data_IF_868166888946
#
_entry.id   IF_868166888946
#
_cell.length_a   1.000
_cell.length_b   1.000
_cell.length_c   1.000
_cell.angle_alpha   90.00
_cell.angle_beta   90.00
_cell.angle_gamma   90.00
#
_symmetry.space_group_name_H-M   'P 1'
#
loop_
_entity.id
_entity.type
_entity.pdbx_description
1 polymer ?
#
# COMPACT_ATOMS: atom_id res chain seq x y z
N UNK A 1 28.81 -7.99 -58.04
CA UNK A 1 28.90 -6.69 -57.55
C UNK A 1 27.86 -6.24 -56.85
N UNK A 2 27.37 -7.01 -55.45
CA UNK A 2 26.24 -6.84 -54.48
C UNK A 2 27.09 -6.57 -52.88
N UNK A 3 26.31 -5.61 -52.45
CA UNK A 3 26.58 -4.74 -51.37
C UNK A 3 26.54 -6.03 -49.78
N UNK A 4 27.54 -5.80 -49.41
CA UNK A 4 27.68 -6.13 -47.48
C UNK A 4 26.43 -5.37 -46.92
N UNK A 5 25.83 -6.44 -46.23
CA UNK A 5 25.36 -5.48 -44.25
C UNK A 5 25.70 -7.10 -43.77
N UNK A 6 26.29 -6.43 -42.85
CA UNK A 6 27.07 -7.41 -41.73
C UNK A 6 25.31 -8.15 -40.92
N UNK A 7 25.73 -9.54 -40.56
CA UNK A 7 25.09 -10.21 -39.21
C UNK A 7 25.55 -9.67 -38.03
N UNK A 8 25.51 -8.88 -37.21
CA UNK A 8 26.02 -8.85 -35.73
C UNK A 8 25.68 -9.84 -34.93
N UNK A 9 26.34 -11.16 -34.71
CA UNK A 9 26.09 -12.22 -33.85
C UNK A 9 26.99 -11.51 -32.34
N UNK A 10 25.84 -11.60 -31.73
CA UNK A 10 26.39 -10.92 -30.16
C UNK A 10 26.96 -12.01 -29.78
N UNK A 11 28.26 -11.88 -28.84
CA UNK A 11 29.41 -13.42 -28.66
C UNK A 11 28.94 -13.16 -27.12
N UNK A 12 28.32 -14.04 -26.71
CA UNK A 12 28.20 -14.26 -24.91
C UNK A 12 29.41 -14.97 -24.65
N UNK A 13 30.43 -14.43 -23.60
CA UNK A 13 31.70 -14.90 -23.11
C UNK A 13 31.54 -16.08 -22.22
N UNK A 14 32.22 -16.86 -22.59
CA UNK A 14 31.76 -18.21 -21.88
C UNK A 14 32.58 -18.37 -20.73
N UNK A 15 32.11 -18.26 -19.74
CA UNK A 15 32.67 -18.61 -18.06
C UNK A 15 33.83 -19.63 -18.20
N UNK A 16 35.51 -19.56 -17.81
CA UNK A 16 36.02 -20.66 -18.19
C UNK A 16 36.14 -20.60 -16.23
N UNK A 17 35.82 -21.60 -15.98
CA UNK A 17 35.67 -22.15 -14.10
C UNK A 17 37.24 -22.86 -14.40
N UNK A 18 38.41 -21.82 -13.69
CA UNK A 18 39.75 -22.34 -13.50
C UNK A 18 39.30 -23.53 -12.04
N UNK A 19 39.79 -24.48 -12.38
CA UNK A 19 39.85 -25.75 -11.52
C UNK A 19 41.22 -24.90 -9.83
N UNK A 20 40.59 -24.37 -8.96
CA UNK A 20 41.71 -24.34 -7.99
C UNK A 20 41.96 -25.33 -7.06
N UNK A 21 43.26 -25.49 -7.39
CA UNK A 21 44.12 -26.72 -6.52
C UNK A 21 43.64 -26.76 -4.48
N UNK A 22 43.46 -27.75 -3.98
CA UNK A 22 42.88 -27.90 -2.78
C UNK A 22 44.11 -27.89 -2.06
N UNK A 23 44.60 -26.75 -1.07
CA UNK A 23 45.64 -27.34 -0.15
C UNK A 23 45.15 -27.34 0.74
N UNK A 24 45.41 -28.23 1.81
CA UNK A 24 44.39 -28.68 3.21
C UNK A 24 45.37 -28.20 4.17
N UNK A 25 44.56 -26.96 4.70
CA UNK A 25 45.16 -26.73 6.05
C UNK A 25 44.20 -26.54 7.21
N UNK A 26 44.34 -27.13 8.31
CA UNK A 26 43.31 -26.73 9.39
C UNK A 26 41.88 -26.09 9.56
N UNK A 27 40.88 -26.92 10.12
CA UNK A 27 39.76 -26.98 10.61
C UNK A 27 40.24 -25.52 11.51
N UNK A 28 39.62 -24.48 11.30
CA UNK A 28 39.20 -23.21 12.30
C UNK A 28 38.11 -23.05 11.36
N UNK A 29 36.93 -24.06 11.71
CA UNK A 29 34.92 -23.69 11.75
C UNK A 29 34.72 -22.32 11.98
N UNK A 30 35.11 -21.31 11.56
CA UNK A 30 34.37 -20.07 12.04
C UNK A 30 32.64 -20.56 11.25
N UNK A 31 31.84 -20.88 11.95
CA UNK A 31 30.67 -20.79 12.30
C UNK A 31 30.06 -19.37 11.50
N UNK A 32 29.76 -19.31 10.24
CA UNK A 32 29.38 -17.80 9.79
C UNK A 32 27.45 -18.37 10.71
N UNK A 33 27.19 -18.11 11.40
CA UNK A 33 26.08 -18.31 11.88
C UNK A 33 25.28 -16.97 10.66
N UNK A 34 24.47 -17.63 10.16
CA UNK A 34 22.77 -17.28 9.24
C UNK A 34 22.79 -16.77 10.65
N UNK A 35 21.83 -15.45 10.34
CA UNK A 35 21.62 -14.68 11.77
C UNK A 35 19.92 -15.82 11.48
N UNK A 36 19.65 -16.53 12.72
CA UNK A 36 18.35 -17.03 13.50
C UNK A 36 17.32 -16.37 12.51
N UNK A 37 16.57 -17.20 11.82
CA UNK A 37 15.40 -16.08 11.00
C UNK A 37 14.30 -16.37 12.35
N UNK A 38 14.45 -15.14 12.93
CA UNK A 38 13.42 -15.12 13.82
C UNK A 38 12.55 -14.30 13.45
N UNK A 39 11.33 -15.25 13.08
CA UNK A 39 9.50 -15.22 12.68
C UNK A 39 9.30 -13.96 13.81
N UNK A 40 9.20 -12.73 13.14
CA UNK A 40 8.79 -11.69 13.51
C UNK A 40 6.86 -12.36 13.73
N UNK A 41 6.62 -11.30 14.91
CA UNK A 41 4.96 -11.46 15.48
C UNK A 41 3.61 -10.02 14.40
N UNK A 42 2.84 -10.62 13.57
CA UNK A 42 2.26 -9.52 12.93
C UNK A 42 0.62 -9.76 13.74
N UNK A 43 0.50 -8.29 13.87
CA UNK A 43 -1.32 -7.70 14.59
C UNK A 43 -1.73 -7.44 13.79
N UNK A 44 -2.96 -7.47 13.30
CA UNK A 44 -4.04 -6.75 12.67
C UNK A 44 -5.00 -6.15 13.39
N UNK A 45 -5.34 -4.55 12.89
CA UNK A 45 -6.42 -4.08 13.64
C UNK A 45 -6.97 -3.98 12.79
N UNK A 46 -8.46 -4.25 13.16
CA UNK A 46 -9.63 -4.39 12.15
C UNK A 46 -9.60 -5.74 11.22
N UNK A 47 -10.72 -6.57 11.47
CA UNK A 47 -11.18 -7.73 10.27
C UNK A 47 -12.33 -7.36 9.61
N UNK A 48 -12.24 -6.88 9.20
CA UNK A 48 -13.55 -6.54 8.00
C UNK A 48 -12.42 -7.50 6.83
N UNK A 49 -13.37 -6.55 5.62
CA UNK A 49 -12.72 -7.44 4.30
C UNK A 49 -11.47 -7.37 3.92
N UNK A 50 -10.81 -6.51 4.34
CA UNK A 50 -9.33 -6.29 3.87
C UNK A 50 -8.64 -6.99 5.36
N UNK A 51 -8.67 -7.02 6.08
CA UNK A 51 -7.87 -7.76 7.31
C UNK A 51 -8.46 -9.23 7.55
N UNK A 52 -9.23 -9.65 7.18
CA UNK A 52 -9.55 -11.36 7.07
C UNK A 52 -8.93 -11.36 5.80
N UNK A 53 -9.04 -11.11 4.29
CA UNK A 53 -7.63 -11.06 3.35
C UNK A 53 -6.26 -11.34 3.73
N UNK A 54 -5.54 -10.31 4.63
CA UNK A 54 -4.93 -10.15 5.30
C UNK A 54 -4.15 -11.46 6.11
N UNK A 55 -5.40 -11.59 7.09
CA UNK A 55 -4.82 -12.71 8.36
C UNK A 55 -5.45 -14.33 7.51
N UNK A 56 -6.02 -14.49 6.65
CA UNK A 56 -5.78 -15.71 5.65
C UNK A 56 -4.79 -15.72 5.13
N UNK A 57 -3.75 -14.87 4.54
CA UNK A 57 -2.64 -15.12 3.97
C UNK A 57 -1.52 -15.12 4.74
N UNK A 58 -1.53 -14.46 5.69
CA UNK A 58 -0.43 -14.86 6.93
C UNK A 58 -0.61 -16.06 7.75
N UNK A 59 -1.91 -16.41 7.76
CA UNK A 59 -2.24 -18.19 8.79
C UNK A 59 -1.87 -19.10 7.22
N UNK A 60 -2.12 -18.83 6.08
CA UNK A 60 -1.51 -19.74 5.00
C UNK A 60 -0.35 -20.04 4.51
N UNK A 61 0.53 -19.14 5.14
CA UNK A 61 2.02 -19.00 5.35
C UNK A 61 2.75 -17.76 4.99
N UNK A 62 3.62 -16.55 5.49
CA UNK A 62 4.52 -15.28 4.87
C UNK A 62 5.61 -15.83 5.94
N UNK A 63 6.75 -16.24 4.93
CA UNK A 63 8.05 -16.74 5.59
C UNK A 63 8.67 -15.62 6.57
N UNK A 64 9.28 -15.87 7.87
CA UNK A 64 9.91 -15.21 8.59
C UNK A 64 8.54 -14.57 9.14
N UNK A 65 7.11 -14.70 9.06
CA UNK A 65 5.95 -13.95 9.84
C UNK A 65 5.27 -14.75 10.28
N UNK A 66 4.45 -14.28 11.63
CA UNK A 66 3.28 -14.75 11.96
C UNK A 66 2.35 -14.47 12.44
N UNK A 67 1.10 -14.40 12.10
CA UNK A 67 -0.15 -13.94 12.90
C UNK A 67 -0.32 -14.44 14.13
N UNK A 68 -0.25 -13.46 15.05
CA UNK A 68 -0.27 -13.94 16.71
C UNK A 68 -1.21 -13.05 17.45
N UNK A 69 -2.03 -11.97 17.15
CA UNK A 69 -2.96 -10.85 17.72
C UNK A 69 -4.13 -10.47 16.52
N UNK A 70 -5.44 -10.47 17.03
CA UNK A 70 -6.02 -9.16 16.10
C UNK A 70 -6.64 -8.63 17.09
N UNK A 71 -7.65 -7.28 16.80
CA UNK A 71 -8.01 -6.32 17.07
C UNK A 71 -9.24 -5.47 16.54
N UNK A 72 -10.91 -6.19 17.09
CA UNK A 72 -11.38 -5.52 16.50
C UNK A 72 -12.30 -5.25 17.48
N UNK A 73 -13.67 -4.25 17.58
CA UNK A 73 -14.85 -3.76 18.03
C UNK A 73 -16.08 -5.52 17.87
N UNK A 74 -15.54 -5.59 16.95
CA UNK A 74 -16.48 -7.15 16.87
C UNK A 74 -15.90 -8.46 15.53
N UNK A 75 -15.27 -9.28 17.14
CA UNK A 75 -14.28 -10.03 16.53
C UNK A 75 -14.73 -10.88 15.81
N UNK A 76 -14.29 -11.37 14.04
CA UNK A 76 -14.71 -12.39 13.33
C UNK A 76 -13.97 -13.78 13.90
N UNK A 77 -15.19 -14.51 14.24
CA UNK A 77 -15.06 -15.98 14.87
C UNK A 77 -14.45 -17.27 14.34
N UNK A 78 -14.19 -16.55 13.13
CA UNK A 78 -13.24 -17.68 11.86
C UNK A 78 -12.00 -17.26 11.83
N UNK A 79 -11.43 -16.47 13.01
CA UNK A 79 -9.98 -16.59 13.42
C UNK A 79 -9.58 -17.73 14.80
N UNK A 80 -9.37 -18.12 14.60
CA UNK A 80 -8.56 -18.76 16.06
C UNK A 80 -7.29 -18.31 16.69
N UNK A 81 -7.06 -17.19 16.77
CA UNK A 81 -6.36 -15.92 17.11
C UNK A 81 -6.48 -14.66 18.08
N UNK A 82 -5.98 -14.75 19.20
CA UNK A 82 -6.39 -14.05 20.43
C UNK A 82 -6.66 -12.56 19.83
N UNK A 83 -8.13 -12.01 20.48
CA UNK A 83 -8.65 -10.69 20.14
C UNK A 83 -8.07 -9.92 21.16
N UNK A 84 -7.00 -8.78 21.25
CA UNK A 84 -6.60 -8.18 22.26
C UNK A 84 -7.20 -6.50 21.97
N UNK A 85 -6.65 -5.44 22.79
CA UNK A 85 -7.10 -4.16 23.07
C UNK A 85 -5.92 -3.36 21.97
N UNK A 86 -5.91 -2.42 21.69
CA UNK A 86 -4.26 -1.51 20.81
C UNK A 86 -3.43 -1.22 21.92
N UNK A 87 -3.22 -1.82 22.68
CA UNK A 87 -1.97 -1.49 23.73
C UNK A 87 -0.98 -2.60 23.45
N UNK A 88 -2.08 -3.71 23.91
CA UNK A 88 -1.82 -5.12 23.78
C UNK A 88 -1.10 -5.74 22.77
N UNK A 89 -2.07 -5.12 21.73
CA UNK A 89 -1.60 -5.39 19.98
C UNK A 89 0.21 -4.49 19.71
N UNK A 90 0.41 -3.45 20.00
CA UNK A 90 1.49 -2.51 20.07
C UNK A 90 2.54 -3.40 20.39
N UNK A 91 2.39 -3.87 22.30
CA UNK A 91 2.98 -4.66 22.99
C UNK A 91 3.84 -6.13 22.10
N UNK A 92 2.68 -7.24 21.92
CA UNK A 92 3.04 -8.05 21.76
C UNK A 92 3.29 -8.15 20.12
N UNK A 93 3.04 -7.76 19.11
CA UNK A 93 3.56 -7.78 17.97
C UNK A 93 4.73 -6.34 17.63
N UNK A 94 5.46 -6.97 16.71
CA UNK A 94 6.37 -6.60 15.88
C UNK A 94 5.95 -5.59 14.43
N UNK A 95 5.17 -5.81 13.85
CA UNK A 95 4.70 -5.44 13.11
C UNK A 95 3.12 -5.27 13.24
N UNK A 96 2.39 -4.08 13.21
CA UNK A 96 0.88 -4.26 12.98
C UNK A 96 0.69 -3.67 11.42
N UNK A 97 -0.76 -4.53 10.90
CA UNK A 97 -1.59 -3.85 10.03
C UNK A 97 -2.58 -3.43 10.25
N UNK A 98 -2.47 -2.18 10.06
CA UNK A 98 -4.11 -1.42 10.43
C UNK A 98 -5.08 -1.30 8.46
N UNK A 99 -6.47 -1.78 8.94
CA UNK A 99 -7.31 -2.19 8.15
C UNK A 99 -8.95 -1.54 8.85
N UNK A 100 -8.49 -0.67 9.05
CA UNK A 100 -9.45 0.21 10.44
C UNK A 100 -10.00 1.18 9.88
N UNK A 101 -11.72 1.80 10.03
CA UNK A 101 -11.96 3.39 10.08
C UNK A 101 -11.15 4.23 9.81
N UNK A 102 -10.48 5.27 8.59
CA UNK A 102 -10.01 6.40 9.65
C UNK A 102 -9.76 7.08 10.62
N UNK A 103 -11.24 7.32 11.41
CA UNK A 103 -11.35 7.66 12.66
C UNK A 103 -10.56 6.90 13.66
N UNK A 104 -10.60 5.57 13.41
CA UNK A 104 -9.74 4.74 14.67
C UNK A 104 -8.23 5.04 14.63
N UNK A 105 -7.73 5.28 13.45
CA UNK A 105 -6.28 5.06 13.27
C UNK A 105 -5.62 5.74 14.27
N UNK A 106 -5.21 7.18 14.75
CA UNK A 106 -4.90 7.96 15.44
C UNK A 106 -4.45 7.01 16.58
N UNK A 107 -5.43 6.61 17.23
CA UNK A 107 -5.46 5.99 18.72
C UNK A 107 -4.43 4.72 18.46
N UNK A 108 -4.70 4.26 17.64
CA UNK A 108 -3.88 2.75 17.09
C UNK A 108 -2.30 3.38 16.43
N UNK A 109 -2.32 4.05 15.70
CA UNK A 109 -1.07 5.15 15.66
C UNK A 109 -0.02 5.51 16.58
N UNK A 110 -0.84 6.16 17.72
CA UNK A 110 -0.27 6.56 18.91
C UNK A 110 0.52 5.53 19.74
N UNK A 111 -0.18 4.22 20.03
CA UNK A 111 0.11 3.27 20.93
C UNK A 111 1.45 2.44 19.71
N UNK A 112 1.30 2.26 18.91
CA UNK A 112 2.17 1.25 17.63
C UNK A 112 3.12 1.96 17.63
N UNK A 113 3.48 3.75 17.45
CA UNK A 113 5.00 4.43 17.07
C UNK A 113 5.48 4.76 18.27
N UNK A 114 4.86 4.82 19.58
CA UNK A 114 5.61 5.30 21.22
C UNK A 114 6.08 3.49 21.11
N UNK A 115 5.55 2.80 20.80
CA UNK A 115 6.08 1.25 20.91
C UNK A 115 6.79 0.88 19.78
N UNK A 116 7.59 1.65 19.31
CA UNK A 116 8.36 1.69 18.02
C UNK A 116 8.15 0.28 17.35
N UNK A 117 7.56 0.53 16.98
CA UNK A 117 7.09 -1.02 15.63
C UNK A 117 6.84 -0.64 15.10
N UNK A 118 7.04 -1.71 14.15
CA UNK A 118 6.11 -1.08 12.04
C UNK A 118 5.00 -1.64 12.31
N UNK A 119 4.08 0.16 11.88
CA UNK A 119 3.15 0.03 11.43
C UNK A 119 2.98 -0.08 9.77
N UNK A 120 1.98 -1.18 9.16
CA UNK A 120 1.34 -1.25 8.02
C UNK A 120 0.15 -0.39 8.11
N UNK A 121 0.15 0.76 6.74
CA UNK A 121 -1.59 1.51 7.11
C UNK A 121 -1.82 1.27 5.46
N UNK A 122 -2.91 0.76 5.76
CA UNK A 122 -4.43 0.95 4.10
C UNK A 122 -4.67 2.09 4.37
N UNK A 123 -5.50 2.90 5.50
CA UNK A 123 -5.93 4.11 5.44
C UNK A 123 -5.14 5.04 5.12
N UNK A 124 -4.39 5.07 4.10
CA UNK A 124 -3.56 6.28 4.01
C UNK A 124 -4.00 7.74 4.60
N UNK A 125 -4.89 7.87 3.89
CA UNK A 125 -5.95 9.36 4.28
C UNK A 125 -5.95 9.71 5.49
N UNK A 126 -5.51 9.06 6.28
CA UNK A 126 -5.57 9.19 7.83
C UNK A 126 -4.36 10.46 8.34
N UNK A 127 -3.12 9.92 7.16
CA UNK A 127 -1.66 10.74 7.68
C UNK A 127 -2.31 11.87 7.29
N UNK A 128 -3.28 12.28 6.19
CA UNK A 128 -3.31 13.94 5.86
C UNK A 128 -4.05 14.87 6.67
N UNK A 129 -5.50 14.07 7.73
CA UNK A 129 -6.05 14.34 8.39
C UNK A 129 -5.96 14.62 9.36
N UNK A 130 -4.79 13.99 10.17
CA UNK A 130 -4.35 14.23 11.64
C UNK A 130 -2.85 13.85 11.45
N UNK A 131 -2.69 14.87 10.88
CA UNK A 131 -0.81 15.41 10.91
C UNK A 131 -0.18 15.11 12.47
N UNK A 132 -1.11 14.86 13.45
CA UNK A 132 -0.34 14.44 14.93
C UNK A 132 0.54 12.76 14.90
N UNK A 133 0.24 12.07 13.76
CA UNK A 133 0.65 10.68 13.40
C UNK A 133 2.18 10.67 12.65
N UNK A 134 2.48 11.62 12.34
CA UNK A 134 3.80 11.97 11.82
C UNK A 134 4.66 12.98 12.23
N UNK A 135 4.53 13.72 13.37
CA UNK A 135 4.72 14.59 14.30
C UNK A 135 5.17 13.31 15.20
N UNK A 136 4.24 12.47 15.89
CA UNK A 136 5.22 11.03 16.83
C UNK A 136 5.53 10.64 16.16
N UNK A 137 5.59 9.71 14.55
CA UNK A 137 6.74 8.93 14.27
C UNK A 137 8.32 9.66 14.16
N UNK A 138 8.12 10.90 13.97
CA UNK A 138 9.54 11.83 13.87
C UNK A 138 10.45 11.56 15.22
N UNK A 139 9.52 11.55 16.50
CA UNK A 139 10.34 11.48 17.82
C UNK A 139 10.28 10.00 17.92
N UNK A 140 10.15 8.80 16.56
CA UNK A 140 10.66 7.87 17.50
C UNK A 140 11.39 6.63 15.95
N UNK A 141 11.86 5.61 16.78
CA UNK A 141 12.53 5.03 15.81
C UNK A 141 11.29 3.84 15.27
N UNK A 142 10.05 4.00 15.22
CA UNK A 142 8.78 3.37 14.32
C UNK A 142 9.55 3.41 12.68
N UNK A 143 8.36 2.44 12.27
CA UNK A 143 8.00 2.44 11.00
C UNK A 143 6.77 2.47 10.21
N UNK A 144 6.54 3.18 9.37
CA UNK A 144 5.57 3.62 8.59
C UNK A 144 5.17 3.17 7.38
N UNK A 145 4.83 1.87 6.97
CA UNK A 145 4.90 1.57 5.45
C UNK A 145 3.68 2.11 4.98
N UNK A 146 2.94 2.46 3.77
CA UNK A 146 2.08 2.77 3.37
C UNK A 146 2.32 2.13 1.96
N UNK A 147 1.34 0.74 1.93
CA UNK A 147 1.46 -0.26 0.35
C UNK A 147 1.08 0.93 -0.77
N UNK A 148 0.89 0.05 -1.65
CA UNK A 148 0.72 1.09 -3.31
C UNK A 148 -0.95 0.70 -3.11
N UNK A 149 -1.54 0.24 -1.83
CA UNK A 149 -2.80 0.07 -2.10
C UNK A 149 -3.92 -0.33 -3.64
N UNK A 150 -4.68 -0.05 -3.84
CA UNK A 150 -5.20 -0.36 -5.67
C UNK A 150 -4.67 0.27 -6.51
N UNK A 151 -3.35 1.01 -6.51
CA UNK A 151 -2.60 1.01 -7.67
C UNK A 151 -1.68 0.51 -8.05
N UNK A 152 -1.07 0.44 -9.28
CA UNK A 152 0.47 0.53 -9.92
C UNK A 152 1.00 1.29 -9.99
N UNK A 153 2.29 1.54 -10.42
CA UNK A 153 3.37 2.43 -11.28
C UNK A 153 3.92 3.37 -9.49
N UNK A 154 3.67 3.20 -8.49
CA UNK A 154 4.11 4.03 -7.69
C UNK A 154 5.76 3.86 -7.50
N UNK A 155 6.58 3.02 -7.48
CA UNK A 155 7.84 2.60 -7.62
C UNK A 155 8.43 3.35 -9.06
N UNK A 156 7.45 3.66 -9.77
CA UNK A 156 8.09 4.29 -11.39
C UNK A 156 7.51 6.05 -10.54
N UNK A 157 6.71 6.48 -9.71
CA UNK A 157 6.39 7.53 -9.29
C UNK A 157 7.29 8.38 -8.16
N UNK A 158 8.02 7.23 -7.59
CA UNK A 158 8.81 7.10 -6.40
C UNK A 158 10.36 7.75 -7.33
N UNK A 159 10.63 6.84 -7.76
CA UNK A 159 11.71 6.97 -9.15
C UNK A 159 11.48 8.47 -9.82
N UNK A 160 10.63 9.00 -10.63
CA UNK A 160 10.40 10.54 -10.70
C UNK A 160 10.74 11.37 -9.62
N UNK A 161 10.14 11.40 -8.58
CA UNK A 161 10.65 12.13 -7.56
C UNK A 161 11.63 12.91 -7.40
N UNK A 162 12.62 11.48 -7.69
CA UNK A 162 13.88 11.88 -7.49
C UNK A 162 14.91 12.77 -8.47
N UNK A 163 14.57 12.73 -9.92
CA UNK A 163 14.40 13.65 -11.11
C UNK A 163 13.28 14.72 -11.02
N UNK A 164 12.46 15.21 -10.12
CA UNK A 164 11.69 16.10 -10.37
C UNK A 164 10.26 15.88 -11.12
N UNK A 165 9.47 15.91 -10.04
CA UNK A 165 7.86 15.84 -10.40
C UNK A 165 7.29 17.49 -11.01
N UNK A 166 7.18 17.36 -12.32
CA UNK A 166 6.08 19.23 -12.47
C UNK A 166 4.87 18.71 -11.81
N UNK A 167 3.69 18.10 -12.48
CA UNK A 167 2.47 17.67 -11.78
C UNK A 167 2.55 16.71 -11.94
N UNK A 168 1.33 15.80 -11.00
CA UNK A 168 0.75 15.13 -10.14
C UNK A 168 -0.54 15.16 -10.33
N UNK A 169 -1.49 13.98 -10.72
CA UNK A 169 -2.74 14.04 -10.96
C UNK A 169 -3.18 12.41 -10.54
N UNK A 170 -4.44 12.31 -9.83
CA UNK A 170 -5.29 11.42 -9.92
C UNK A 170 -6.82 11.63 -10.26
N UNK A 171 -7.17 10.33 -11.09
CA UNK A 171 -8.68 10.93 -11.04
C UNK A 171 -9.29 9.08 -10.65
N UNK A 172 -10.11 9.06 -9.66
CA UNK A 172 -10.91 8.24 -9.49
C UNK A 172 -12.73 8.21 -9.88
N UNK A 173 -13.03 6.84 -10.43
CA UNK A 173 -14.26 6.59 -11.16
C UNK A 173 -14.63 5.79 -9.67
N UNK A 174 -16.25 5.82 -9.60
CA UNK A 174 -16.96 4.91 -9.23
C UNK A 174 -18.49 4.52 -9.55
N UNK A 175 -19.38 3.69 -9.28
CA UNK A 175 -20.62 3.81 -9.27
C UNK A 175 -21.22 5.01 -8.23
N UNK A 176 -21.97 5.70 -8.74
CA UNK A 176 -22.78 6.68 -7.86
C UNK A 176 -23.39 6.29 -6.15
N UNK A 177 -23.70 5.39 -6.23
CA UNK A 177 -23.82 4.45 -5.07
C UNK A 177 -22.22 4.32 -3.89
N UNK A 178 -21.50 4.09 -4.56
CA UNK A 178 -19.69 4.17 -3.90
C UNK A 178 -19.79 5.36 -2.54
N UNK A 179 -20.67 6.42 -3.04
CA UNK A 179 -20.15 7.33 -2.70
C UNK A 179 -21.76 8.00 -1.45
N UNK A 180 -21.96 6.72 -1.54
CA UNK A 180 -23.11 7.48 0.14
C UNK A 180 -22.40 7.25 1.37
N UNK A 181 -23.18 8.41 2.16
CA UNK A 181 -22.63 8.93 3.15
C UNK A 181 -21.32 9.41 3.58
N UNK A 182 -20.55 9.64 2.13
CA UNK A 182 -19.57 10.79 1.69
C UNK A 182 -19.61 12.05 2.44
N UNK A 183 -18.92 12.97 3.27
CA UNK A 183 -19.61 14.27 3.77
C UNK A 183 -19.20 15.51 3.36
N UNK A 184 -18.64 15.05 1.69
CA UNK A 184 -19.14 16.55 0.86
C UNK A 184 -20.12 15.73 -0.13
N UNK A 185 -20.73 14.68 -0.32
CA UNK A 185 -21.94 14.64 -0.85
C UNK A 185 -22.70 15.48 0.21
N UNK A 186 -23.07 14.79 1.43
CA UNK A 186 -24.12 15.45 2.08
C UNK A 186 -24.35 16.82 2.43
N UNK A 187 -22.69 17.56 2.53
CA UNK A 187 -22.80 18.71 2.66
C UNK A 187 -23.03 19.59 1.58
N UNK A 188 -22.89 18.84 0.06
CA UNK A 188 -23.01 19.50 -1.12
C UNK A 188 -24.23 19.07 -1.46
N UNK A 189 -25.30 18.43 -0.97
CA UNK A 189 -26.46 17.98 -1.40
C UNK A 189 -26.78 17.01 -2.77
N UNK A 190 -25.62 16.77 -2.69
CA UNK A 190 -25.70 16.03 -4.29
C UNK A 190 -26.30 14.73 -4.36
N UNK A 191 -27.52 14.69 -5.29
CA UNK A 191 -28.49 13.24 -5.15
C UNK A 191 -27.53 12.50 -6.13
N UNK A 192 -27.49 11.20 -5.55
CA UNK A 192 -26.28 10.33 -5.93
C UNK A 192 -27.45 9.46 -7.49
N UNK A 193 -28.89 9.46 -7.11
CA UNK A 193 -30.04 9.10 -7.90
C UNK A 193 -30.05 9.74 -9.20
N UNK A 194 -30.05 10.86 -9.30
CA UNK A 194 -30.08 11.99 -10.67
C UNK A 194 -28.59 11.76 -11.73
N UNK A 195 -27.54 11.53 -11.05
CA UNK A 195 -26.44 11.27 -12.23
C UNK A 195 -26.95 9.76 -12.94
N UNK A 196 -27.14 10.18 -14.30
CA UNK A 196 -27.00 9.71 -15.35
C UNK A 196 -26.18 9.35 -16.44
N UNK A 197 -25.31 10.48 -16.16
CA UNK A 197 -23.74 9.99 -17.14
C UNK A 197 -22.35 10.08 -16.42
N UNK A 198 -21.63 9.83 -16.70
CA UNK A 198 -20.03 9.99 -15.65
C UNK A 198 -19.92 11.96 -15.77
N UNK A 199 -20.10 12.05 -14.18
CA UNK A 199 -20.02 13.32 -13.68
C UNK A 199 -19.12 13.39 -12.68
N UNK A 200 -18.45 14.60 -13.03
CA UNK A 200 -17.16 14.97 -11.92
C UNK A 200 -17.50 15.57 -10.52
N UNK A 201 -17.88 15.00 -9.24
CA UNK A 201 -18.65 14.96 -8.21
C UNK A 201 -17.60 16.23 -7.80
N UNK A 202 -16.46 15.55 -7.69
CA UNK A 202 -15.08 16.43 -6.74
C UNK A 202 -14.24 17.10 -7.99
N UNK A 203 -13.32 18.18 -7.42
CA UNK A 203 -12.07 18.72 -8.14
C UNK A 203 -11.87 19.53 -6.58
N UNK A 204 -9.92 19.01 -6.26
CA UNK A 204 -9.70 19.29 -5.19
C UNK A 204 -7.87 19.45 -5.22
N UNK A 205 -7.16 19.17 -4.52
CA UNK A 205 -5.66 18.80 -3.72
C UNK A 205 -6.26 17.25 -3.59
N UNK A 206 -5.84 16.33 -2.93
CA UNK A 206 -5.41 15.67 -2.14
C UNK A 206 -6.04 15.41 -0.81
N UNK A 207 -5.65 16.83 -0.05
CA UNK A 207 -5.80 17.08 1.51
C UNK A 207 -7.02 17.62 1.71
N UNK A 208 -7.58 18.05 0.88
CA UNK A 208 -9.42 18.80 0.41
C UNK A 208 -9.86 17.06 0.15
N UNK A 209 -9.79 16.47 -1.11
CA UNK A 209 -10.10 15.40 -1.33
C UNK A 209 -10.48 14.43 0.06
N UNK A 210 -9.20 14.32 0.82
CA UNK A 210 -9.04 13.71 2.07
C UNK A 210 -9.72 14.00 3.18
N UNK A 211 -10.85 15.29 3.40
CA UNK A 211 -11.59 16.08 4.55
C UNK A 211 -12.90 15.43 3.44
N UNK A 212 -13.08 15.92 2.22
CA UNK A 212 -14.35 15.43 1.60
C UNK A 212 -14.74 13.93 1.52
N UNK A 213 -14.03 12.92 1.51
CA UNK A 213 -13.74 11.77 0.62
C UNK A 213 -13.53 10.53 1.84
N UNK A 214 -13.14 10.92 2.78
CA UNK A 214 -12.16 9.66 3.64
C UNK A 214 -12.15 8.71 3.34
N UNK A 215 -13.29 7.96 3.47
CA UNK A 215 -13.46 6.70 2.58
C UNK A 215 -12.70 5.79 1.65
N UNK A 216 -12.45 7.22 0.06
CA UNK A 216 -12.87 6.81 -0.41
C UNK A 216 -11.39 7.11 -1.30
N UNK A 217 -10.40 7.62 -0.47
CA UNK A 217 -9.67 8.64 -1.60
C UNK A 217 -8.03 8.18 -0.76
N UNK A 218 -7.69 7.18 -0.05
CA UNK A 218 -6.76 6.40 0.43
C UNK A 218 -5.46 6.45 -0.79
N UNK A 219 -6.08 5.93 -2.18
CA UNK A 219 -5.33 6.05 -3.58
C UNK A 219 -4.78 7.13 -3.31
N UNK A 220 -5.19 8.35 -3.13
CA UNK A 220 -4.92 9.57 -3.65
C UNK A 220 -4.29 10.41 -2.34
N UNK A 221 -4.17 9.88 -1.11
CA UNK A 221 -3.36 10.07 -0.36
C UNK A 221 -2.01 9.19 -0.55
N UNK A 222 -2.02 7.77 -0.82
CA UNK A 222 -1.11 7.21 -1.58
C UNK A 222 -0.26 7.70 -2.34
N UNK A 223 -0.66 8.32 -3.37
CA UNK A 223 0.26 9.05 -4.73
C UNK A 223 0.77 10.02 -4.09
N UNK A 224 0.16 11.19 -3.09
CA UNK A 224 0.35 12.29 -2.62
C UNK A 224 2.03 12.26 -2.06
N UNK A 225 1.47 11.36 -0.64
CA UNK A 225 3.17 10.81 -0.41
C UNK A 225 3.90 10.56 -1.22
N UNK A 226 4.17 9.50 -2.12
CA UNK A 226 4.40 8.97 -3.16
C UNK A 226 5.63 9.95 -4.40
N UNK A 227 4.53 11.32 -4.36
CA UNK A 227 5.08 12.27 -5.15
C UNK A 227 5.15 13.76 -4.68
N UNK A 228 3.88 14.76 -4.59
CA UNK A 228 4.41 15.84 -4.59
C UNK A 228 4.03 16.64 -3.31
N UNK A 229 3.57 15.86 -2.69
CA UNK A 229 2.51 15.70 -1.38
C UNK A 229 0.89 16.56 -1.14
N UNK A 230 0.37 16.33 -0.59
CA UNK A 230 -0.97 16.51 -0.21
C UNK A 230 -1.74 17.72 -0.68
N UNK A 231 -1.28 19.05 -0.73
CA UNK A 231 -1.84 20.22 -1.73
C UNK A 231 -0.96 19.86 -3.12
N UNK A 232 -0.33 19.74 -3.70
CA UNK A 232 0.21 19.81 -4.84
C UNK A 232 -0.19 18.61 -5.65
N UNK A 233 -0.69 17.56 -5.17
CA UNK A 233 -1.49 16.72 -5.92
C UNK A 233 -2.97 16.51 -6.16
N UNK A 234 -2.90 16.75 -7.46
CA UNK A 234 -4.60 17.14 -7.96
C UNK A 234 -5.42 15.71 -7.82
N UNK A 235 -6.72 15.88 -7.63
CA UNK A 235 -7.34 14.70 -7.57
C UNK A 235 -8.77 14.85 -8.11
N UNK A 236 -9.25 14.13 -9.19
CA UNK A 236 -10.89 14.37 -9.51
C UNK A 236 -11.65 13.31 -9.33
N UNK A 237 -12.87 13.64 -8.65
CA UNK A 237 -13.80 12.26 -8.34
C UNK A 237 -14.82 12.18 -9.41
N UNK A 238 -15.14 11.04 -10.01
CA UNK A 238 -16.23 10.72 -10.91
C UNK A 238 -17.01 9.69 -10.60
N UNK A 239 -18.40 10.47 -10.22
CA UNK A 239 -19.45 8.88 -10.47
C UNK A 239 -19.87 8.79 -11.99
N UNK A 240 -19.96 7.73 -12.06
CA UNK A 240 -20.11 7.07 -13.27
C UNK A 240 -21.43 5.59 -13.13
N UNK A 241 -22.68 5.66 -13.99
CA UNK A 241 -23.84 4.58 -13.40
C UNK A 241 -23.47 3.87 -14.25
N UNK A 242 -22.60 3.71 -15.13
CA UNK A 242 -21.48 2.59 -15.79
C UNK A 242 -20.24 1.78 -15.54
N UNK A 243 -19.92 2.66 -14.68
CA UNK A 243 -19.07 1.93 -13.92
C UNK A 243 -18.95 0.52 -13.20
N UNK A 244 -18.62 -0.11 -13.77
CA UNK A 244 -18.41 -1.73 -13.63
C UNK A 244 -17.45 -2.25 -12.52
N UNK A 245 -16.61 -1.24 -11.08
CA UNK A 245 -15.33 -1.53 -11.03
C UNK A 245 -15.11 0.00 -10.18
N UNK A 246 -14.36 0.12 -9.18
CA UNK A 246 -13.52 1.23 -9.19
C UNK A 246 -12.38 0.89 -9.70
N UNK A 247 -12.67 2.33 -11.08
CA UNK A 247 -11.50 2.71 -11.92
C UNK A 247 -10.36 3.95 -10.75
N UNK A 248 -8.82 3.65 -11.30
CA UNK A 248 -7.63 5.06 -10.93
C UNK A 248 -7.01 4.92 -11.68
N UNK A 249 -6.97 6.50 -12.62
CA UNK A 249 -5.91 6.76 -13.39
C UNK A 249 -4.99 8.10 -13.13
N UNK A 250 -3.81 7.98 -13.29
CA UNK A 250 -2.36 8.51 -12.81
C UNK A 250 -2.28 9.14 -13.74
N UNK A 251 -1.35 10.66 -14.31
CA UNK A 251 -0.78 11.40 -14.62
C UNK A 251 0.39 11.85 -13.99
N UNK A 252 1.57 11.44 -13.93
CA UNK A 252 2.23 11.78 -13.16
C UNK A 252 3.48 12.89 -14.58
N UNK A 253 3.60 14.39 -14.35
CA UNK A 253 4.93 14.53 -15.43
C UNK A 253 5.98 14.78 -15.10
N UNK A 254 7.23 13.72 -15.08
CA UNK A 254 8.40 14.90 -14.58
C UNK A 254 8.95 15.09 -15.70
N UNK A 255 10.32 15.99 -15.06
CA UNK A 255 11.22 16.78 -16.01
C UNK A 255 11.84 15.80 -17.75
N UNK A 256 11.83 14.56 -17.31
CA UNK A 256 12.38 13.54 -18.16
C UNK A 256 10.99 12.43 -18.98
N UNK A 257 9.87 12.39 -18.09
CA UNK A 257 9.18 11.63 -18.66
C UNK A 257 7.85 11.44 -17.96
N UNK A 258 6.90 11.19 -18.77
CA UNK A 258 5.56 11.22 -18.16
C UNK A 258 4.90 9.65 -17.68
N UNK A 259 4.68 9.55 -16.61
CA UNK A 259 3.86 8.24 -16.24
C UNK A 259 2.19 8.19 -16.12
N UNK A 260 1.47 7.24 -17.34
CA UNK A 260 0.28 7.08 -16.83
C UNK A 260 -0.08 5.75 -16.26
N UNK A 261 -1.15 5.73 -15.89
CA UNK A 261 -1.34 4.12 -15.08
C UNK A 261 -2.78 4.12 -14.50
N UNK A 262 -3.30 3.12 -15.02
CA UNK A 262 -4.85 2.84 -14.69
C UNK A 262 -5.22 1.54 -14.34
N UNK A 263 -6.15 1.74 -13.65
CA UNK A 263 -6.27 0.31 -12.31
C UNK A 263 -7.47 0.00 -12.79
N UNK A 264 -8.14 -1.19 -13.15
CA UNK A 264 -9.66 -1.18 -13.32
C UNK A 264 -10.02 -2.38 -12.19
N UNK A 265 -10.29 -2.06 -11.12
CA UNK A 265 -10.47 -3.09 -10.18
C UNK A 265 -12.03 -3.61 -9.89
N UNK A 266 -12.20 -4.80 -10.15
CA UNK A 266 -13.71 -5.25 -10.08
C UNK A 266 -13.92 -5.23 -9.04
N UNK A 267 -15.62 -5.52 -8.47
CA UNK A 267 -15.97 -5.44 -6.90
C UNK A 267 -15.51 -6.69 -7.05
N UNK A 268 -15.37 -6.56 -5.47
CA UNK A 268 -15.29 -8.61 -4.78
C UNK A 268 -16.55 -8.82 -4.19
N UNK A 269 -16.89 -9.57 -4.49
CA UNK A 269 -18.44 -9.96 -4.18
C UNK A 269 -18.43 -10.53 -2.73
N UNK A 270 -17.72 -10.23 -1.99
CA UNK A 270 -17.97 -10.12 -0.95
C UNK A 270 -18.22 -9.04 -0.24
N UNK A 271 -17.24 -7.83 -0.83
CA UNK A 271 -17.23 -6.29 -0.31
C UNK A 271 -16.79 -5.37 -1.30
N UNK A 272 -18.02 -5.57 -2.09
CA UNK A 272 -17.83 -4.65 -3.21
C UNK A 272 -17.34 -2.89 -3.36
N UNK A 273 -17.09 -2.35 -2.13
CA UNK A 273 -16.83 -1.05 -2.08
C UNK A 273 -15.15 -1.30 -1.87
N UNK A 274 -14.68 -1.91 -1.45
CA UNK A 274 -13.20 -2.25 -1.08
C UNK A 274 -12.60 -2.75 -2.16
N UNK A 275 -11.26 -3.18 -2.77
CA UNK A 275 -10.64 -3.59 -4.05
C UNK A 275 -9.78 -4.45 -3.31
N UNK A 276 -9.60 -5.99 -3.49
CA UNK A 276 -8.79 -6.49 -3.40
C UNK A 276 -7.33 -6.74 -3.41
N UNK A 277 -7.33 -5.97 -4.38
CA UNK A 277 -5.78 -5.67 -4.86
C UNK A 277 -4.86 -4.38 -3.91
N UNK A 278 -5.75 -3.82 -3.11
CA UNK A 278 -5.80 -3.20 -1.79
C UNK A 278 -5.43 -4.23 -0.61
N UNK A 279 -5.42 -5.36 -0.49
CA UNK A 279 -5.15 -5.96 0.81
C UNK A 279 -3.77 -7.28 0.11
N UNK A 280 -4.04 -7.65 -1.32
CA UNK A 280 -2.78 -8.26 -1.72
C UNK A 280 -1.29 -7.00 -2.23
N UNK A 281 -1.81 -5.55 -2.08
CA UNK A 281 -0.44 -4.81 -1.86
C UNK A 281 0.06 -5.07 -0.23
N UNK A 282 -0.64 -5.26 0.86
CA UNK A 282 -0.06 -5.84 2.48
C UNK A 282 1.02 -7.12 2.06
N UNK A 283 -0.17 -7.80 1.48
CA UNK A 283 0.29 -8.94 1.56
C UNK A 283 2.17 -9.14 0.90
N UNK A 284 1.81 -8.68 -0.47
CA UNK A 284 3.16 -8.28 -1.01
C UNK A 284 4.33 -7.60 -0.17
N UNK A 285 3.61 -6.50 0.49
CA UNK A 285 4.97 -5.81 1.15
C UNK A 285 5.07 -6.34 2.63
N UNK A 286 4.12 -7.24 3.19
CA UNK A 286 4.94 -8.40 4.29
C UNK A 286 5.36 -9.34 3.76
N UNK A 287 5.77 -10.10 2.20
CA UNK A 287 6.49 -10.98 1.77
C UNK A 287 7.69 -10.33 1.21
N UNK A 288 8.16 -9.01 1.24
CA UNK A 288 9.40 -8.52 0.68
C UNK A 288 9.68 -7.88 1.79
N UNK A 289 9.42 -8.03 2.98
CA UNK A 289 10.32 -7.71 4.50
C UNK A 289 11.23 -8.88 4.00
N UNK A 290 11.20 -10.03 4.07
CA UNK A 290 12.35 -11.16 4.06
C UNK A 290 12.68 -12.00 2.94
N UNK A 291 11.96 -11.57 1.59
CA UNK A 291 12.26 -12.08 -0.09
C UNK A 291 13.92 -11.47 0.13
N UNK A 292 14.98 -12.42 -0.31
CA UNK A 292 16.27 -12.51 -0.81
C UNK A 292 16.21 -11.90 -2.23
N UNK A 293 14.94 -11.97 -3.17
CA UNK A 293 14.89 -10.90 -4.42
C UNK A 293 13.63 -10.29 -4.17
N UNK A 294 13.90 -8.45 -4.16
CA UNK A 294 12.88 -8.16 -4.60
C UNK A 294 12.56 -7.28 -5.85
N UNK A 295 10.96 -7.45 -6.12
CA UNK A 295 11.23 -6.60 -7.33
C UNK A 295 10.29 -5.48 -6.22
N UNK A 296 10.67 -3.96 -6.89
CA UNK A 296 10.40 -2.76 -6.20
C UNK A 296 8.96 -2.47 -7.09
#
# INVERSE_FOLDING_TARGET
MRAHINDYALILPIFHVKRISLNKKKDQSMSISVPTNTTLSVGIAGTGALGSAVAHALINGIDGLKLTHLSDLTPNKDFNIPYVDFDELANECDIIVECLPPKAVPELAEKVLKAQKTLIMISSCALLIYPEILDIHKDTHSRIIVPSGALSGIDGVKALKELGIISSKIASTKHPRGFTGAPYVDKMGIDLTQIKTKTKIFEGNAFEAANAFPANVNVAATLSLAALGPEKTRVEIWADPEAKGNMHELTIEGTYSTLYSRIENKPDPANPKSSMLAAQSIVSALKDMHNQLIVL
#
